data_IF_066434785759
#
_entry.id   IF_066434785759
#
_cell.length_a   1.000
_cell.length_b   1.000
_cell.length_c   1.000
_cell.angle_alpha   90.00
_cell.angle_beta   90.00
_cell.angle_gamma   90.00
#
_symmetry.space_group_name_H-M   'P 1'
#
loop_
_entity.id
_entity.type
_entity.pdbx_description
1 polymer ?
#
# COMPACT_ATOMS: atom_id res chain seq x y z
N UNK A 1 24.14 -10.97 19.40
CA UNK A 1 23.64 -9.65 19.09
C UNK A 1 22.40 -9.62 19.91
N UNK A 2 21.89 -8.84 20.28
CA UNK A 2 20.50 -8.77 20.84
C UNK A 2 19.26 -8.38 20.00
N UNK A 3 18.59 -8.94 19.52
CA UNK A 3 17.00 -8.98 18.84
C UNK A 3 16.29 -8.04 19.08
N UNK A 4 16.60 -6.68 18.61
CA UNK A 4 15.61 -5.55 18.88
C UNK A 4 14.20 -6.57 18.35
N UNK A 5 13.69 -7.11 19.29
CA UNK A 5 12.12 -6.87 18.94
C UNK A 5 11.53 -6.02 19.18
N UNK A 6 10.58 -6.22 17.88
CA UNK A 6 9.52 -5.14 17.99
C UNK A 6 9.04 -5.32 19.20
N UNK A 7 8.01 -4.03 19.46
CA UNK A 7 7.23 -4.12 21.13
C UNK A 7 6.22 -4.84 20.80
N UNK A 8 5.42 -5.21 22.23
CA UNK A 8 4.68 -6.30 22.46
C UNK A 8 3.28 -5.30 21.89
N UNK A 9 3.32 -4.16 21.70
CA UNK A 9 2.11 -3.36 20.61
C UNK A 9 3.07 -1.82 20.34
N UNK A 10 2.13 -1.78 19.08
CA UNK A 10 3.14 -0.75 18.40
C UNK A 10 2.15 1.00 18.47
N UNK A 11 0.71 0.56 19.62
CA UNK A 11 -0.23 1.62 19.86
C UNK A 11 0.41 2.82 20.50
N UNK A 12 0.74 4.19 19.66
CA UNK A 12 1.00 5.57 20.35
C UNK A 12 2.40 5.71 19.67
N UNK A 13 2.93 4.95 18.67
CA UNK A 13 4.38 4.96 18.19
C UNK A 13 4.17 5.95 17.26
N UNK A 14 5.22 6.75 17.10
CA UNK A 14 4.93 7.63 15.27
C UNK A 14 5.87 7.00 14.44
N UNK A 15 5.80 7.27 13.36
CA UNK A 15 6.27 6.94 12.13
C UNK A 15 7.00 7.81 11.86
N UNK A 16 8.21 7.82 10.76
CA UNK A 16 8.45 8.87 9.72
C UNK A 16 7.65 9.07 8.92
N UNK A 17 7.16 9.98 8.18
CA UNK A 17 6.41 10.14 6.66
C UNK A 17 7.01 9.72 5.43
N UNK A 18 8.73 9.33 5.85
CA UNK A 18 9.10 8.42 4.60
C UNK A 18 9.09 6.98 4.48
N UNK A 19 8.45 6.46 5.77
CA UNK A 19 8.13 4.96 5.51
C UNK A 19 7.08 4.52 4.35
N UNK A 20 6.12 5.71 4.19
CA UNK A 20 5.27 5.78 3.18
C UNK A 20 5.67 6.71 2.06
N UNK A 21 6.29 6.33 0.74
CA UNK A 21 6.57 7.35 0.39
C UNK A 21 4.82 8.42 -0.44
N UNK A 22 5.11 9.43 -0.90
CA UNK A 22 3.97 10.10 -1.35
C UNK A 22 3.64 9.45 -2.88
N UNK A 23 4.36 8.62 -3.35
CA UNK A 23 3.91 7.82 -4.76
C UNK A 23 3.41 6.32 -4.49
N UNK A 24 3.42 6.59 -3.29
CA UNK A 24 2.62 5.10 -2.59
C UNK A 24 1.34 5.34 -2.28
N UNK A 25 0.89 6.37 -1.44
CA UNK A 25 -0.23 6.79 -0.96
C UNK A 25 -1.02 7.23 -1.97
N UNK A 26 -0.80 7.81 -2.95
CA UNK A 26 -1.75 7.71 -4.61
C UNK A 26 -1.83 6.51 -5.22
N UNK A 27 -1.30 5.50 -4.58
CA UNK A 27 -1.46 4.28 -5.44
C UNK A 27 -2.47 3.52 -4.34
N UNK A 28 -2.42 4.26 -3.08
CA UNK A 28 -3.50 3.51 -2.32
C UNK A 28 -4.72 4.24 -1.91
N UNK A 29 -4.95 5.08 -3.05
CA UNK A 29 -6.09 5.87 -3.46
C UNK A 29 -6.78 4.98 -4.64
N UNK A 30 -6.12 4.47 -5.65
CA UNK A 30 -6.26 3.77 -6.38
C UNK A 30 -6.41 2.24 -6.38
N UNK A 31 -5.64 1.64 -5.57
CA UNK A 31 -6.13 0.53 -5.25
C UNK A 31 -6.20 0.48 -3.59
N UNK A 32 -6.98 0.38 -3.20
CA UNK A 32 -7.75 0.55 -2.01
C UNK A 32 -7.63 -0.66 -1.14
N UNK A 33 -6.32 -2.16 -1.24
CA UNK A 33 -5.85 -2.93 -0.72
C UNK A 33 -4.82 -3.30 -1.43
N UNK A 34 -3.83 -4.40 0.17
CA UNK A 34 -3.15 -5.03 -0.75
C UNK A 34 -2.23 -5.72 0.57
N UNK A 35 -2.53 -7.12 -0.03
CA UNK A 35 -1.71 -8.10 0.54
C UNK A 35 -0.42 -8.82 0.35
N UNK A 36 0.46 -8.73 1.28
CA UNK A 36 1.81 -9.25 1.03
C UNK A 36 1.39 -10.73 2.03
N UNK A 37 1.26 -11.84 1.28
CA UNK A 37 0.98 -12.98 1.75
C UNK A 37 2.56 -13.70 2.55
N UNK A 38 3.37 -13.51 2.05
CA UNK A 38 4.57 -13.67 2.28
C UNK A 38 6.15 -12.86 2.19
N UNK A 39 6.66 -12.64 3.10
CA UNK A 39 7.98 -10.89 3.15
C UNK A 39 9.15 -11.68 2.96
N UNK A 40 8.96 -13.20 2.70
CA UNK A 40 10.72 -13.91 2.77
C UNK A 40 10.55 -14.29 1.21
N UNK A 41 9.21 -14.92 0.61
CA UNK A 41 9.03 -15.44 -0.79
C UNK A 41 9.93 -14.69 -2.16
N UNK A 42 10.75 -15.18 -2.46
CA UNK A 42 10.88 -14.53 -3.97
C UNK A 42 10.03 -14.14 -4.82
N UNK A 43 9.97 -12.91 -5.58
CA UNK A 43 9.11 -12.53 -6.54
C UNK A 43 9.42 -13.06 -7.65
N UNK A 44 8.33 -13.71 -8.58
CA UNK A 44 8.33 -14.60 -9.46
C UNK A 44 8.44 -13.75 -10.85
N UNK A 45 9.01 -14.27 -11.47
CA UNK A 45 9.42 -12.96 -13.13
C UNK A 45 8.00 -13.27 -13.40
N UNK A 46 7.36 -12.19 -14.56
CA UNK A 46 6.54 -12.18 -15.05
C UNK A 46 7.10 -11.89 -16.25
N UNK A 47 6.65 -12.98 -17.20
CA UNK A 47 7.28 -13.15 -19.14
C UNK A 47 6.24 -12.61 -19.98
N UNK A 48 6.56 -11.92 -20.49
CA UNK A 48 5.69 -10.82 -21.43
C UNK A 48 6.39 -11.04 -23.12
N UNK A 49 5.53 -10.34 -23.83
CA UNK A 49 5.92 -10.46 -25.26
C UNK A 49 7.23 -9.44 -25.62
N UNK A 50 8.17 -9.88 -26.49
CA UNK A 50 9.36 -9.25 -27.01
C UNK A 50 8.22 -7.82 -27.31
N UNK A 51 7.28 -7.98 -28.17
CA UNK A 51 6.67 -6.84 -28.88
C UNK A 51 6.37 -5.47 -28.06
N UNK A 52 6.17 -5.81 -26.82
CA UNK A 52 5.97 -4.93 -25.78
C UNK A 52 6.99 -3.78 -25.96
N UNK A 53 6.89 -2.55 -26.44
CA UNK A 53 7.85 -1.38 -26.05
C UNK A 53 8.43 -1.07 -25.10
N UNK A 54 7.43 -1.57 -24.09
CA UNK A 54 7.82 -0.89 -22.42
C UNK A 54 7.78 -2.31 -21.56
N UNK A 55 7.90 -2.19 -20.45
CA UNK A 55 7.80 -3.18 -19.46
C UNK A 55 5.99 -3.05 -18.73
N UNK A 56 5.53 -3.87 -18.35
CA UNK A 56 3.89 -3.96 -17.99
C UNK A 56 4.10 -3.29 -16.76
N UNK A 57 3.51 -2.70 -16.31
CA UNK A 57 3.10 -1.83 -14.88
C UNK A 57 2.53 -2.61 -14.31
N UNK A 58 2.73 -3.56 -12.94
CA UNK A 58 1.73 -3.55 -12.09
C UNK A 58 0.84 -3.48 -11.09
N UNK A 59 1.53 -1.89 -10.94
CA UNK A 59 0.91 -1.13 -9.92
C UNK A 59 -0.63 -1.18 -9.16
N UNK A 60 -1.17 -1.65 -10.41
CA UNK A 60 -2.64 -2.02 -10.35
C UNK A 60 -3.29 -3.52 -9.40
N UNK A 61 -2.24 -4.14 -9.89
CA UNK A 61 -2.66 -6.04 -9.20
C UNK A 61 -2.06 -6.29 -8.05
N UNK A 62 -2.85 -6.92 -7.47
CA UNK A 62 -2.90 -7.45 -6.30
C UNK A 62 -2.14 -8.31 -6.11
N UNK A 63 -1.33 -9.25 -6.80
CA UNK A 63 0.22 -10.10 -7.12
C UNK A 63 1.30 -9.24 -7.55
N UNK A 64 1.27 -8.38 -7.22
CA UNK A 64 2.28 -7.48 -7.51
C UNK A 64 3.77 -7.57 -6.16
N UNK A 65 4.64 -8.18 -6.67
CA UNK A 65 5.48 -8.65 -5.67
C UNK A 65 6.17 -7.33 -5.13
N UNK A 66 6.45 -7.63 -4.01
CA UNK A 66 7.33 -7.04 -2.65
C UNK A 66 8.85 -6.91 -3.35
N UNK A 67 9.32 -5.50 -3.45
CA UNK A 67 10.63 -6.16 -3.81
C UNK A 67 11.43 -4.88 -2.81
N UNK A 68 12.97 -4.47 -2.80
CA UNK A 68 13.81 -3.96 -2.13
C UNK A 68 13.54 -3.00 -0.70
N UNK A 69 13.57 -2.01 -0.58
CA UNK A 69 13.57 -1.59 0.95
C UNK A 69 12.35 -2.04 1.46
N UNK A 70 11.21 -2.46 0.82
CA UNK A 70 9.91 -2.46 1.90
C UNK A 70 9.98 -4.09 2.16
N UNK A 71 10.68 -4.84 1.62
CA UNK A 71 10.36 -6.55 2.04
C UNK A 71 11.21 -6.34 2.96
N UNK A 72 12.87 -6.06 3.02
CA UNK A 72 13.68 -5.64 3.94
C UNK A 72 13.39 -5.13 5.93
N UNK A 73 12.31 -3.85 5.12
CA UNK A 73 11.41 -3.31 6.42
C UNK A 73 10.43 -3.64 6.96
N UNK A 74 9.64 -4.88 5.94
CA UNK A 74 9.08 -5.54 6.64
C UNK A 74 9.44 -6.72 8.11
N UNK A 75 10.76 -7.45 7.09
CA UNK A 75 11.88 -8.25 7.91
C UNK A 75 12.59 -7.50 9.43
N UNK A 76 12.90 -6.91 9.07
CA UNK A 76 13.14 -5.89 10.37
C UNK A 76 12.73 -5.76 11.42
N UNK A 77 11.06 -5.72 10.95
CA UNK A 77 10.17 -5.48 12.13
C UNK A 77 9.55 -7.02 12.22
N UNK A 78 9.95 -8.17 12.04
CA UNK A 78 9.52 -9.30 12.14
C UNK A 78 8.36 -9.79 11.05
N UNK A 79 7.81 -9.04 10.30
CA UNK A 79 6.76 -9.45 9.89
C UNK A 79 6.62 -10.71 8.66
N UNK A 80 6.05 -11.50 8.81
CA UNK A 80 5.71 -12.78 7.97
C UNK A 80 4.92 -12.66 6.70
N UNK A 81 3.67 -11.36 7.01
CA UNK A 81 2.32 -11.19 6.29
C UNK A 81 2.07 -9.70 6.66
N UNK A 82 1.15 -9.33 5.66
CA UNK A 82 0.71 -8.43 5.80
C UNK A 82 -0.41 -7.89 4.95
N UNK A 83 -1.70 -7.51 5.47
CA UNK A 83 -2.55 -6.56 4.65
C UNK A 83 -2.80 -5.14 4.97
N UNK A 84 -3.20 -4.30 3.85
CA UNK A 84 -3.44 -2.76 4.23
C UNK A 84 -4.48 -2.58 3.42
N UNK A 85 -5.24 -1.83 4.28
CA UNK A 85 -6.65 -1.15 3.72
C UNK A 85 -6.33 0.09 3.99
N UNK A 86 -7.40 0.72 2.84
CA UNK A 86 -6.97 2.55 2.75
C UNK A 86 -7.84 2.84 3.44
N UNK A 87 -7.76 4.03 3.88
CA UNK A 87 -9.06 4.45 4.66
C UNK A 87 -9.58 5.92 4.34
N UNK A 88 -10.50 6.28 3.23
CA UNK A 88 -10.63 7.15 2.71
C UNK A 88 -11.88 8.06 3.08
N UNK A 89 -11.75 9.52 3.06
CA UNK A 89 -12.76 10.11 3.76
C UNK A 89 -13.08 11.48 2.67
N UNK A 90 -14.02 11.77 2.63
CA UNK A 90 -14.70 12.75 1.68
C UNK A 90 -14.94 12.47 0.10
N UNK A 91 -14.86 11.38 -0.41
CA UNK A 91 -15.74 11.43 -1.55
C UNK A 91 -17.15 12.02 -1.43
N UNK A 92 -17.57 13.08 -1.74
CA UNK A 92 -18.79 13.20 -2.27
C UNK A 92 -18.99 12.64 -3.55
N UNK A 93 -20.35 11.78 -3.38
CA UNK A 93 -20.51 11.26 -5.06
C UNK A 93 -20.06 11.20 -5.56
N UNK A 94 -19.37 10.70 -6.20
CA UNK A 94 -18.77 10.82 -7.73
C UNK A 94 -19.71 9.63 -8.48
N UNK A 95 -20.96 9.33 -7.52
CA UNK A 95 -21.82 8.53 -8.50
C UNK A 95 -22.62 9.35 -8.76
N UNK A 96 -22.85 9.54 -10.51
CA UNK A 96 -23.53 10.19 -11.70
C UNK A 96 -23.75 12.00 -11.43
N UNK A 97 -22.49 12.27 -11.80
CA UNK A 97 -22.54 13.66 -12.97
C UNK A 97 -22.73 13.09 -14.05
N UNK A 98 -24.15 13.29 -14.88
CA UNK A 98 -24.38 13.29 -16.08
C UNK A 98 -23.17 13.47 -17.14
N UNK A 99 -23.32 13.62 -18.53
CA UNK A 99 -22.03 13.90 -19.22
C UNK A 99 -22.15 15.59 -19.75
N UNK A 100 -23.47 16.14 -18.90
CA UNK A 100 -23.81 17.52 -19.67
C UNK A 100 -23.58 18.25 -18.34
N UNK A 101 -23.63 18.77 -17.57
CA UNK A 101 -23.44 19.70 -16.64
C UNK A 101 -22.46 20.13 -16.73
N UNK A 102 -22.36 21.58 -17.22
CA UNK A 102 -21.77 22.62 -17.83
C UNK A 102 -20.23 23.28 -16.55
N UNK A 103 -19.18 22.80 -16.89
CA UNK A 103 -18.40 24.02 -17.05
C UNK A 103 -18.84 25.18 -15.95
N UNK A 104 -19.12 24.97 -14.57
CA UNK A 104 -19.24 26.54 -13.27
C UNK A 104 -18.92 25.48 -11.98
N UNK A 105 -18.01 25.07 -12.13
CA UNK A 105 -17.06 24.90 -10.55
C UNK A 105 -16.24 25.85 -10.78
N UNK A 106 -17.08 26.81 -9.80
CA UNK A 106 -16.06 28.05 -8.55
C UNK A 106 -15.12 27.59 -8.15
N UNK A 107 -14.31 28.05 -8.47
CA UNK A 107 -12.97 28.34 -7.64
C UNK A 107 -12.79 28.89 -6.53
N UNK A 108 -13.53 28.30 -5.19
CA UNK A 108 -13.28 28.45 -3.99
C UNK A 108 -12.02 28.73 -2.91
N UNK A 109 -11.65 30.02 -3.48
CA UNK A 109 -10.45 30.28 -2.38
C UNK A 109 -9.90 29.35 -1.21
N UNK A 110 -10.74 28.35 -0.72
CA UNK A 110 -10.63 27.72 0.31
C UNK A 110 -9.01 26.68 0.42
N UNK A 111 -8.32 26.19 1.17
CA UNK A 111 -7.23 25.39 1.62
C UNK A 111 -7.02 24.37 0.54
N UNK A 112 -6.18 24.08 0.23
CA UNK A 112 -6.35 22.51 -1.14
C UNK A 112 -7.15 21.73 -0.03
N UNK A 113 -8.16 20.95 -0.87
CA UNK A 113 -9.04 19.83 -0.54
C UNK A 113 -7.54 18.68 0.02
N UNK A 114 -7.75 18.47 1.66
CA UNK A 114 -7.23 17.49 2.32
C UNK A 114 -6.93 16.22 1.65
N UNK A 115 -5.85 15.57 1.41
CA UNK A 115 -6.14 14.00 0.70
C UNK A 115 -7.29 13.12 1.77
N UNK A 116 -7.94 12.70 0.54
CA UNK A 116 -8.92 11.95 0.71
C UNK A 116 -8.43 10.89 1.55
N UNK A 117 -6.92 10.40 1.19
CA UNK A 117 -6.38 9.37 1.86
C UNK A 117 -6.17 9.72 3.39
N UNK A 118 -6.65 9.39 4.50
CA UNK A 118 -7.36 9.49 5.61
C UNK A 118 -6.22 9.22 6.07
N UNK A 119 -6.35 7.64 6.20
CA UNK A 119 -5.36 6.51 6.92
C UNK A 119 -5.26 5.97 6.40
N UNK A 120 -4.49 4.14 6.86
CA UNK A 120 -4.33 3.13 6.69
C UNK A 120 -4.95 2.42 7.81
N UNK A 121 -5.41 1.15 7.54
CA UNK A 121 -5.63 -0.10 8.66
C UNK A 121 -4.58 -1.00 7.99
N UNK A 122 -3.74 -1.40 8.95
CA UNK A 122 -2.44 -2.39 8.71
C UNK A 122 -2.83 -3.55 9.53
N UNK A 123 -2.77 -4.92 8.95
CA UNK A 123 -2.59 -5.97 10.13
C UNK A 123 -1.32 -6.80 9.29
N UNK A 124 -0.84 -7.17 10.61
CA UNK A 124 0.50 -7.44 10.53
C UNK A 124 0.39 -8.91 10.48
N UNK A 125 0.78 -10.18 10.35
CA UNK A 125 0.67 -11.43 10.80
C UNK A 125 2.42 -11.67 11.37
N UNK A 126 2.92 -11.48 12.68
CA UNK A 126 3.99 -12.64 13.18
C UNK A 126 3.69 -13.88 13.43
N UNK A 127 4.37 -14.81 12.10
CA UNK A 127 4.26 -16.17 12.34
C UNK A 127 5.47 -16.55 13.40
N UNK A 128 4.67 -17.38 14.15
CA UNK A 128 6.34 -18.48 14.95
C UNK A 128 6.74 -19.11 13.68
N UNK A 129 8.13 -19.97 13.60
CA UNK A 129 8.75 -20.84 12.92
C UNK A 129 8.00 -21.69 12.34
N UNK A 130 7.90 -21.54 10.83
CA UNK A 130 7.66 -22.26 9.74
C UNK A 130 7.42 -23.78 10.27
N UNK A 131 6.09 -24.85 10.09
CA UNK A 131 6.14 -25.78 10.30
C UNK A 131 7.02 -26.82 9.58
N UNK A 132 8.06 -27.43 10.26
CA UNK A 132 8.79 -29.19 9.57
C UNK A 132 8.04 -28.82 8.81
N UNK A 133 9.20 -28.73 7.63
CA UNK A 133 8.94 -29.26 6.11
C UNK A 133 8.11 -30.52 5.99
N UNK A 134 7.36 -31.00 5.25
CA UNK A 134 7.16 -32.41 5.14
C UNK A 134 7.56 -32.88 3.89
#
# INVERSE_FOLDING_TARGET
VMSRRVPDSMFGLHFPATDIPQANRSIFMSMRSRLIADVARPSVKVLHSLRLAENIILAGSQLRGVTGCHAQYLQNMGVHATLVLSIVTGTSEAQHTSPWEGENAKKTGGPPPRSPLWGLLVCHHYGGPPPPDH
#
